data_IF_240071069955
#
_entry.id   IF_240071069955
#
_cell.length_a   1.000
_cell.length_b   1.000
_cell.length_c   1.000
_cell.angle_alpha   90.00
_cell.angle_beta   90.00
_cell.angle_gamma   90.00
#
_symmetry.space_group_name_H-M   'P 1'
#
loop_
_entity.id
_entity.type
_entity.pdbx_description
1 polymer ?
#
# COMPACT_ATOMS: atom_id res chain seq x y z
N UNK A 1 -29.87 -6.60 19.47
CA UNK A 1 -28.99 -5.91 19.42
C UNK A 1 -27.93 -6.46 19.79
N UNK A 2 -27.23 -6.81 18.42
CA UNK A 2 -25.77 -6.97 19.06
C UNK A 2 -24.99 -5.61 19.23
N UNK A 3 -24.11 -6.12 20.18
CA UNK A 3 -22.94 -5.04 20.99
C UNK A 3 -22.06 -5.10 19.98
N UNK A 4 -21.75 -3.54 19.43
CA UNK A 4 -20.45 -2.61 18.19
C UNK A 4 -19.29 -3.80 18.17
N UNK A 5 -19.93 -5.11 17.94
CA UNK A 5 -18.66 -5.44 16.95
C UNK A 5 -18.15 -5.39 15.37
N UNK A 6 -17.77 -4.19 15.07
CA UNK A 6 -17.67 -4.12 13.68
C UNK A 6 -16.73 -3.95 13.05
N UNK A 7 -15.99 -4.66 12.48
CA UNK A 7 -14.80 -4.71 11.83
C UNK A 7 -15.88 -3.74 10.18
N UNK A 8 -15.20 -3.14 9.10
CA UNK A 8 -15.46 -1.96 8.48
C UNK A 8 -16.34 -3.16 7.37
N UNK A 9 -15.21 -4.18 6.77
CA UNK A 9 -15.74 -4.91 5.66
C UNK A 9 -15.40 -6.12 6.09
N UNK A 10 -16.06 -7.45 5.93
CA UNK A 10 -16.02 -8.62 5.90
C UNK A 10 -15.73 -9.35 4.59
N UNK A 11 -14.91 -9.92 3.88
CA UNK A 11 -14.85 -10.64 2.58
C UNK A 11 -15.02 -12.51 2.76
N UNK A 12 -15.80 -12.95 2.26
CA UNK A 12 -16.33 -14.01 2.53
C UNK A 12 -16.42 -15.28 1.39
N UNK A 13 -15.52 -16.02 0.79
CA UNK A 13 -16.14 -17.18 -0.61
C UNK A 13 -15.90 -18.38 0.19
N UNK A 14 -16.74 -18.92 -0.48
CA UNK A 14 -16.83 -20.25 -0.14
C UNK A 14 -16.95 -21.21 -1.35
N UNK A 15 -16.89 -22.64 -1.44
CA UNK A 15 -17.10 -23.19 -3.19
C UNK A 15 -18.53 -23.35 -3.04
N UNK A 16 -18.43 -24.60 -4.18
CA UNK A 16 -19.54 -25.02 -4.57
C UNK A 16 -20.43 -25.68 -3.71
N UNK A 17 -19.64 -26.32 -2.53
CA UNK A 17 -19.99 -27.44 -1.80
C UNK A 17 -20.61 -26.47 -0.60
N UNK A 18 -20.06 -25.25 -0.36
CA UNK A 18 -20.63 -24.21 0.94
C UNK A 18 -19.27 -24.57 1.89
N UNK A 19 -18.01 -25.20 1.41
CA UNK A 19 -17.11 -25.13 2.14
C UNK A 19 -16.14 -23.14 2.07
N UNK A 20 -15.73 -22.98 3.15
CA UNK A 20 -15.20 -21.56 3.33
C UNK A 20 -14.06 -21.85 2.79
N UNK A 21 -13.55 -20.99 1.59
CA UNK A 21 -12.43 -21.21 0.61
C UNK A 21 -11.62 -19.52 2.23
N UNK A 22 -12.65 -18.72 2.03
CA UNK A 22 -11.83 -18.07 3.08
C UNK A 22 -12.71 -17.12 3.66
N UNK A 23 -12.00 -16.79 4.66
CA UNK A 23 -12.98 -15.19 5.89
C UNK A 23 -11.96 -14.60 6.19
N UNK A 24 -12.42 -13.05 5.64
CA UNK A 24 -10.77 -11.74 6.15
C UNK A 24 -11.81 -10.65 6.89
N UNK A 25 -11.63 -10.59 8.16
CA UNK A 25 -12.42 -9.30 8.29
C UNK A 25 -11.41 -8.00 8.03
N UNK A 26 -11.41 -7.14 7.72
CA UNK A 26 -11.17 -5.56 7.48
C UNK A 26 -11.76 -4.61 8.41
N UNK A 27 -10.26 -4.03 9.00
CA UNK A 27 -10.71 -2.74 9.46
C UNK A 27 -9.72 -1.49 8.61
N UNK A 28 -10.25 -0.38 8.59
CA UNK A 28 -9.85 0.70 8.05
C UNK A 28 -9.79 2.08 8.43
N UNK A 29 -8.57 2.42 8.55
CA UNK A 29 -8.18 3.78 9.44
C UNK A 29 -7.24 4.42 8.45
N UNK A 30 -7.52 5.57 8.88
CA UNK A 30 -7.45 7.03 7.64
C UNK A 30 -6.99 8.32 9.04
N UNK A 31 -5.23 8.79 8.30
CA UNK A 31 -4.85 9.87 9.04
C UNK A 31 -5.72 10.93 10.07
N UNK A 32 -7.22 11.04 8.64
CA UNK A 32 -8.03 11.76 9.34
C UNK A 32 -8.64 11.28 10.82
N UNK A 33 -8.34 9.62 10.90
CA UNK A 33 -8.91 9.56 12.28
C UNK A 33 -7.99 10.22 13.78
N UNK A 34 -7.32 11.42 13.14
CA UNK A 34 -6.93 12.60 14.28
C UNK A 34 -7.80 13.00 15.88
N UNK A 35 -8.57 11.49 16.83
CA UNK A 35 -8.07 12.09 17.86
C UNK A 35 -7.11 12.52 18.29
N UNK A 36 -7.23 14.21 19.12
CA UNK A 36 -5.81 14.72 19.84
C UNK A 36 -5.17 14.04 20.27
N UNK A 37 -4.80 12.35 20.22
CA UNK A 37 -3.83 11.85 20.54
C UNK A 37 -3.34 10.78 19.05
N UNK A 38 -2.53 11.11 18.96
CA UNK A 38 -1.75 10.48 17.67
C UNK A 38 -1.82 8.86 18.10
N UNK A 39 -3.07 7.59 17.44
CA UNK A 39 -3.29 6.41 17.40
C UNK A 39 -1.95 5.65 16.41
N UNK A 40 -1.95 4.83 16.81
CA UNK A 40 -0.95 3.91 16.48
C UNK A 40 -1.54 2.46 15.87
N UNK A 41 -0.77 2.01 15.06
CA UNK A 41 -1.47 0.77 14.27
C UNK A 41 -1.99 -0.50 15.55
N UNK A 42 -0.98 -0.34 16.46
CA UNK A 42 -0.94 -1.28 17.72
C UNK A 42 -2.47 -1.08 18.47
N UNK A 43 -2.71 -0.17 18.54
CA UNK A 43 -3.99 0.15 19.07
C UNK A 43 -5.23 -0.66 18.62
N UNK A 44 -5.19 -1.15 17.62
CA UNK A 44 -6.87 -1.54 17.02
C UNK A 44 -6.29 -2.99 16.91
N UNK A 45 -4.73 -3.36 17.05
CA UNK A 45 -4.88 -5.25 16.88
C UNK A 45 -5.78 -6.10 17.94
N UNK A 46 -5.84 -5.66 19.26
CA UNK A 46 -6.88 -6.24 20.88
C UNK A 46 -8.26 -6.56 20.04
N UNK A 47 -8.39 -5.00 19.51
CA UNK A 47 -10.04 -4.79 19.30
C UNK A 47 -10.49 -5.96 17.94
N UNK A 48 -9.21 -5.68 16.96
CA UNK A 48 -9.92 -6.27 15.82
C UNK A 48 -9.43 -7.57 15.89
N UNK A 49 -8.67 -8.43 16.10
CA UNK A 49 -8.49 -9.74 16.66
C UNK A 49 -9.97 -10.47 17.98
N UNK A 50 -10.06 -9.69 18.63
CA UNK A 50 -11.79 -9.72 19.05
C UNK A 50 -12.53 -10.07 17.92
N UNK A 51 -13.10 -8.86 17.35
CA UNK A 51 -14.00 -8.57 16.35
C UNK A 51 -13.84 -9.70 15.20
N UNK A 52 -12.75 -10.12 14.83
CA UNK A 52 -12.67 -11.08 14.25
C UNK A 52 -13.09 -12.33 14.76
N UNK A 53 -12.90 -12.89 15.95
CA UNK A 53 -13.00 -14.03 16.44
C UNK A 53 -14.60 -14.03 16.72
N UNK A 54 -14.91 -13.28 17.47
CA UNK A 54 -16.60 -12.69 17.14
C UNK A 54 -17.38 -13.47 15.78
N UNK A 55 -16.98 -13.28 15.26
CA UNK A 55 -17.39 -13.28 13.40
C UNK A 55 -16.74 -14.27 12.79
N UNK A 56 -16.23 -15.11 13.39
CA UNK A 56 -15.69 -16.35 12.88
C UNK A 56 -14.67 -16.47 11.57
N UNK A 57 -14.29 -14.97 11.50
CA UNK A 57 -13.04 -14.95 9.71
C UNK A 57 -12.00 -15.72 10.56
N UNK A 58 -11.75 -16.08 9.70
CA UNK A 58 -10.10 -16.98 9.55
C UNK A 58 -9.02 -15.99 9.71
N UNK A 59 -8.77 -14.52 8.81
CA UNK A 59 -8.04 -13.47 9.05
C UNK A 59 -8.34 -12.48 9.35
N UNK A 60 -7.43 -11.27 10.05
CA UNK A 60 -7.68 -10.13 10.38
C UNK A 60 -6.43 -9.22 9.68
N UNK A 61 -7.11 -8.31 8.79
CA UNK A 61 -6.48 -7.61 8.14
C UNK A 61 -6.29 -5.65 8.41
N UNK A 62 -5.47 -4.91 9.04
CA UNK A 62 -5.91 -3.63 9.27
C UNK A 62 -5.13 -2.86 8.15
N UNK A 63 -5.85 -2.24 7.35
CA UNK A 63 -5.67 -1.71 6.50
C UNK A 63 -5.85 0.00 6.66
N UNK A 64 -4.41 0.48 6.55
CA UNK A 64 -3.84 1.97 7.67
C UNK A 64 -3.17 2.53 7.03
N UNK A 65 -3.21 4.08 6.79
CA UNK A 65 -2.89 4.86 6.51
C UNK A 65 -1.88 5.53 7.88
N UNK A 66 -1.81 5.18 8.83
CA UNK A 66 -1.29 5.30 9.81
C UNK A 66 -0.21 5.64 10.40
N UNK A 67 0.65 6.02 10.92
CA UNK A 67 2.67 6.18 10.96
C UNK A 67 3.14 6.29 9.52
N UNK A 68 2.67 7.44 8.62
CA UNK A 68 2.88 7.15 7.51
C UNK A 68 4.47 7.55 7.76
N UNK A 69 5.33 7.58 8.12
CA UNK A 69 6.75 7.96 8.28
C UNK A 69 7.50 6.60 9.10
N UNK A 70 6.60 5.81 9.27
CA UNK A 70 7.39 4.15 9.68
C UNK A 70 7.46 3.16 8.62
N UNK A 71 8.84 3.43 8.10
CA UNK A 71 9.53 2.78 7.32
C UNK A 71 8.77 0.86 7.14
N UNK A 72 8.68 0.45 9.00
CA UNK A 72 7.94 -0.94 9.11
C UNK A 72 6.46 -1.25 8.60
N UNK A 73 5.87 -0.37 8.41
CA UNK A 73 4.58 -0.18 7.70
C UNK A 73 4.71 0.22 6.24
N UNK A 74 5.61 0.72 6.09
CA UNK A 74 5.82 1.05 4.40
C UNK A 74 6.25 0.03 4.01
N UNK A 75 6.76 -1.64 4.57
CA UNK A 75 7.45 -2.13 3.28
C UNK A 75 6.24 -2.87 2.66
N UNK A 76 4.47 -2.69 3.07
CA UNK A 76 3.40 -3.06 2.31
C UNK A 76 2.18 -3.94 2.85
N UNK A 77 3.11 -5.22 3.23
CA UNK A 77 2.23 -6.23 4.02
C UNK A 77 3.08 -6.47 5.25
N UNK A 78 2.56 -6.38 6.56
CA UNK A 78 3.29 -6.83 7.83
C UNK A 78 2.56 -7.66 8.67
N UNK A 79 3.44 -8.96 8.64
CA UNK A 79 2.90 -9.78 9.40
C UNK A 79 2.86 -9.75 10.81
N UNK A 80 1.60 -9.63 11.74
CA UNK A 80 1.38 -9.53 13.19
C UNK A 80 1.20 -10.53 13.60
N UNK A 81 1.06 -11.72 13.05
CA UNK A 81 0.61 -12.97 13.49
C UNK A 81 1.88 -13.69 14.72
N UNK A 82 2.89 -13.13 14.76
CA UNK A 82 3.50 -13.45 16.33
C UNK A 82 2.77 -12.25 17.32
N UNK A 83 1.81 -11.55 17.13
CA UNK A 83 1.41 -11.28 18.52
C UNK A 83 -0.28 -11.80 18.28
N UNK A 84 -0.62 -11.68 17.38
CA UNK A 84 -2.35 -11.91 16.88
C UNK A 84 -1.75 -13.03 15.51
N UNK A 85 -2.44 -14.10 16.06
CA UNK A 85 -2.48 -15.27 14.48
C UNK A 85 -3.17 -14.80 13.64
N UNK A 86 -2.84 -15.02 12.42
CA UNK A 86 -3.37 -14.69 11.23
C UNK A 86 -3.49 -13.13 11.19
N UNK A 87 -3.23 -12.11 11.44
CA UNK A 87 -3.47 -10.77 11.67
C UNK A 87 -2.30 -10.34 11.11
N UNK A 88 -2.74 -9.29 9.89
CA UNK A 88 -1.76 -8.19 8.94
C UNK A 88 -1.69 -7.59 9.21
N UNK A 89 -0.89 -6.30 8.97
CA UNK A 89 -1.27 -4.92 8.36
C UNK A 89 -1.03 -4.18 7.17
N UNK A 90 -1.46 -4.21 6.90
CA UNK A 90 -1.45 -3.40 4.75
C UNK A 90 -1.38 -1.78 4.79
N UNK A 91 -0.75 -1.28 3.86
CA UNK A 91 -1.29 0.05 2.85
C UNK A 91 -2.69 -0.81 1.93
N UNK A 92 -3.34 0.87 1.66
CA UNK A 92 -4.57 0.69 0.83
C UNK A 92 -4.60 0.14 -0.68
N UNK A 93 -2.92 0.10 -1.16
CA UNK A 93 -2.85 -0.45 -2.80
C UNK A 93 -2.73 -2.11 -2.73
N UNK A 94 -2.46 -2.47 -1.27
CA UNK A 94 -2.17 -3.92 -0.76
C UNK A 94 -3.78 -4.36 -0.83
N UNK A 95 -5.09 -3.99 -0.29
CA UNK A 95 -6.29 -4.39 -0.50
C UNK A 95 -6.24 -5.62 -1.07
N UNK A 96 -6.61 -5.55 -2.69
CA UNK A 96 -7.03 -7.00 -3.30
C UNK A 96 -5.97 -7.42 -3.55
N UNK A 97 -4.30 -6.88 -3.97
CA UNK A 97 -3.55 -8.61 -3.51
C UNK A 97 -3.60 -9.37 -2.45
N UNK A 98 -3.59 -8.79 -1.06
CA UNK A 98 -4.05 -9.44 -0.11
C UNK A 98 -5.01 -10.59 -0.03
N UNK A 99 -6.27 -10.02 -0.50
CA UNK A 99 -7.46 -10.53 -0.60
C UNK A 99 -6.85 -12.12 -1.89
N UNK A 100 -6.47 -11.77 -2.82
CA UNK A 100 -5.99 -12.89 -3.52
C UNK A 100 -5.04 -13.77 -3.57
N UNK A 101 -4.07 -13.20 -2.87
CA UNK A 101 -3.08 -13.87 -2.07
C UNK A 101 -3.74 -14.95 -0.89
N UNK A 102 -4.31 -14.59 0.02
CA UNK A 102 -4.93 -15.50 0.90
C UNK A 102 -5.80 -16.39 0.29
N UNK A 103 -6.91 -15.77 -0.97
CA UNK A 103 -7.63 -16.85 -1.38
C UNK A 103 -7.04 -18.06 -2.15
N UNK A 104 -6.07 -17.73 -2.65
CA UNK A 104 -5.55 -18.86 -3.42
C UNK A 104 -4.84 -19.62 -1.91
N UNK A 105 -4.12 -19.16 -1.20
CA UNK A 105 -3.80 -20.08 0.01
C UNK A 105 -4.79 -20.85 0.37
N UNK A 106 -6.29 -20.63 0.38
CA UNK A 106 -7.26 -21.04 1.49
C UNK A 106 -7.86 -22.15 0.38
N UNK A 107 -7.68 -22.24 -1.31
CA UNK A 107 -8.20 -22.82 -2.48
C UNK A 107 -7.44 -24.05 -2.27
N UNK A 108 -5.80 -23.50 -2.17
CA UNK A 108 -4.65 -24.93 -1.58
C UNK A 108 -5.19 -25.73 -0.69
N UNK A 109 -5.68 -25.25 0.40
CA UNK A 109 -5.90 -26.05 1.92
C UNK A 109 -7.35 -26.38 1.35
N UNK A 110 -8.38 -26.17 0.65
CA UNK A 110 -9.09 -26.85 0.61
C UNK A 110 -8.76 -28.26 -0.54
N UNK A 111 -8.16 -27.95 -1.57
CA UNK A 111 -7.68 -29.21 -2.49
C UNK A 111 -7.15 -30.08 -1.44
N UNK A 112 -6.18 -30.08 -0.42
CA UNK A 112 -5.43 -31.03 0.01
C UNK A 112 -6.47 -31.35 1.28
N UNK A 113 -7.18 -30.69 1.81
CA UNK A 113 -7.93 -31.76 2.71
C UNK A 113 -8.86 -32.29 1.70
N UNK A 114 -9.29 -32.26 0.83
CA UNK A 114 -10.45 -33.16 -0.18
C UNK A 114 -9.54 -34.24 -0.33
N UNK A 115 -7.82 -34.23 -0.71
CA UNK A 115 -7.19 -35.77 -0.91
C UNK A 115 -7.21 -36.25 0.33
N UNK A 116 -7.06 -35.62 1.43
CA UNK A 116 -6.71 -36.12 2.81
C UNK A 116 -7.77 -37.08 2.81
N UNK A 117 -9.06 -36.45 2.74
CA UNK A 117 -10.43 -36.88 2.99
C UNK A 117 -10.84 -38.30 2.11
N UNK A 118 -10.01 -38.29 1.05
CA UNK A 118 -9.99 -39.42 -0.02
C UNK A 118 -9.17 -40.57 0.76
N UNK A 119 -7.51 -40.04 1.02
CA UNK A 119 -6.75 -41.09 1.33
C UNK A 119 -7.20 -41.76 2.62
N UNK A 120 -8.05 -40.64 3.28
CA UNK A 120 -8.38 -41.54 4.78
C UNK A 120 -9.03 -42.32 4.90
N UNK A 121 -10.04 -42.39 3.44
CA UNK A 121 -10.98 -43.54 3.62
C UNK A 121 -10.18 -44.72 2.65
N UNK A 122 -8.99 -44.75 2.02
CA UNK A 122 -7.99 -45.49 1.51
C UNK A 122 -7.08 -46.15 1.92
N UNK A 123 -6.64 -46.22 3.59
CA UNK A 123 -5.90 -46.26 4.28
C UNK A 123 -4.24 -45.79 3.80
N UNK A 124 -3.98 -45.01 3.45
CA UNK A 124 -2.96 -44.66 2.38
C UNK A 124 -2.18 -43.61 3.41
N UNK A 125 -0.59 -44.23 4.05
CA UNK A 125 0.41 -43.58 4.60
C UNK A 125 0.25 -41.96 4.84
N UNK A 126 -0.03 -42.05 6.38
CA UNK A 126 0.14 -40.15 6.67
C UNK A 126 1.55 -39.54 6.58
N UNK A 127 2.59 -40.41 6.16
CA UNK A 127 3.57 -39.25 5.99
C UNK A 127 3.96 -38.74 4.80
N UNK A 128 3.04 -39.22 3.99
CA UNK A 128 3.05 -38.45 2.56
C UNK A 128 2.56 -37.04 2.82
N UNK A 129 1.92 -37.38 3.23
CA UNK A 129 0.72 -36.50 3.85
C UNK A 129 1.35 -34.43 4.77
N UNK A 130 2.32 -35.35 5.57
CA UNK A 130 3.00 -34.19 6.22
C UNK A 130 3.91 -33.66 5.55
N UNK A 131 5.09 -34.17 4.83
CA UNK A 131 5.75 -33.95 3.33
C UNK A 131 5.33 -32.94 2.11
N UNK A 132 4.14 -33.20 1.93
CA UNK A 132 3.30 -32.24 0.84
C UNK A 132 2.88 -30.78 2.23
N UNK A 133 2.40 -31.51 3.40
CA UNK A 133 2.38 -29.67 3.65
C UNK A 133 3.45 -29.15 3.42
N UNK A 134 4.63 -29.50 4.53
CA UNK A 134 5.82 -29.26 4.27
C UNK A 134 6.25 -28.25 3.54
N UNK A 135 6.47 -29.15 2.06
CA UNK A 135 6.51 -28.91 0.77
C UNK A 135 5.61 -27.75 0.27
N UNK A 136 4.36 -27.87 1.09
CA UNK A 136 3.41 -26.64 0.74
C UNK A 136 4.01 -25.19 1.60
N UNK A 137 4.46 -25.12 2.78
CA UNK A 137 4.45 -24.37 4.11
C UNK A 137 6.27 -23.69 3.33
N UNK A 138 6.67 -24.38 2.41
CA UNK A 138 7.50 -24.19 2.27
C UNK A 138 7.89 -22.86 0.91
N UNK A 139 6.95 -23.87 -0.18
CA UNK A 139 6.74 -23.13 -1.42
C UNK A 139 5.89 -22.11 -1.36
N UNK A 140 5.13 -21.60 0.04
CA UNK A 140 4.21 -20.56 -0.13
C UNK A 140 5.24 -19.46 0.76
N UNK A 141 5.93 -20.16 1.37
CA UNK A 141 7.04 -18.88 2.26
C UNK A 141 7.97 -18.51 1.12
N UNK A 142 8.39 -18.79 0.07
CA UNK A 142 9.23 -18.91 -0.81
C UNK A 142 8.28 -17.93 -1.95
N UNK A 143 7.22 -18.15 -1.91
CA UNK A 143 6.29 -17.13 -3.08
C UNK A 143 5.89 -15.89 -2.44
N UNK A 144 5.70 -15.64 -0.86
CA UNK A 144 5.50 -14.74 -0.24
C UNK A 144 6.94 -13.67 -0.15
N UNK A 145 7.60 -14.19 0.06
CA UNK A 145 9.12 -13.76 0.34
C UNK A 145 9.64 -12.91 -1.19
N UNK A 146 9.19 -14.19 -2.47
CA UNK A 146 9.69 -12.96 -3.81
C UNK A 146 8.52 -12.36 -3.88
N UNK A 147 7.41 -12.28 -3.02
CA UNK A 147 6.27 -11.02 -4.11
C UNK A 147 6.53 -9.82 -3.30
N UNK A 148 6.83 -9.87 -1.76
CA UNK A 148 7.27 -9.21 -0.41
C UNK A 148 8.47 -8.16 -1.27
N UNK A 149 9.02 -8.75 -1.54
CA UNK A 149 10.74 -8.05 -2.58
C UNK A 149 10.33 -7.54 -3.73
N UNK A 150 9.09 -8.04 -4.43
CA UNK A 150 8.87 -7.34 -5.57
C UNK A 150 8.30 -5.98 -5.49
N UNK A 151 7.26 -6.30 -4.14
CA UNK A 151 6.54 -4.90 -3.65
C UNK A 151 7.45 -3.94 -3.30
N UNK A 152 8.70 -4.39 -3.14
CA UNK A 152 9.65 -3.31 -2.51
C UNK A 152 10.47 -2.49 -3.33
N UNK A 153 10.43 -3.50 -4.32
CA UNK A 153 11.01 -2.57 -5.50
C UNK A 153 9.90 -1.39 -6.35
N UNK A 154 9.11 -2.15 -6.47
CA UNK A 154 8.20 -1.41 -7.01
C UNK A 154 7.69 0.09 -6.42
N UNK A 155 7.47 -0.28 -4.66
CA UNK A 155 7.58 0.98 -3.92
C UNK A 155 8.63 1.87 -4.50
N UNK A 156 9.95 1.38 -4.38
CA UNK A 156 11.45 2.13 -4.78
C UNK A 156 11.30 2.70 -5.77
N UNK A 157 10.80 2.00 -7.00
CA UNK A 157 10.30 2.45 -8.59
C UNK A 157 9.58 4.17 -8.52
N UNK A 158 8.12 3.42 -7.17
CA UNK A 158 7.65 4.79 -7.48
C UNK A 158 8.22 6.03 -6.79
N UNK A 159 8.70 5.63 -5.80
CA UNK A 159 9.22 6.94 -4.98
C UNK A 159 10.79 7.42 -5.89
N UNK A 160 11.17 6.66 -6.44
CA UNK A 160 11.94 7.69 -7.50
C UNK A 160 11.36 8.77 -8.73
N UNK A 161 10.47 7.62 -9.24
CA UNK A 161 9.24 8.60 -10.22
C UNK A 161 8.68 10.16 -9.67
N UNK A 162 8.52 9.78 -8.18
CA UNK A 162 7.87 10.78 -7.66
C UNK A 162 9.27 11.98 -7.21
N UNK A 163 10.01 11.20 -7.15
CA UNK A 163 11.28 12.55 -6.85
C UNK A 163 11.50 13.32 -8.28
N UNK A 164 11.51 12.40 -9.58
CA UNK A 164 11.81 12.67 -11.14
C UNK A 164 10.52 13.97 -10.95
N UNK A 165 9.69 13.99 -10.72
CA UNK A 165 8.82 14.46 -11.09
C UNK A 165 8.14 15.96 -10.36
N UNK A 166 8.97 15.98 -9.01
CA UNK A 166 8.85 17.01 -8.06
C UNK A 166 10.35 18.20 -8.71
N UNK A 167 11.46 17.19 -9.30
CA UNK A 167 12.58 18.05 -9.71
C UNK A 167 11.74 18.68 -11.12
N UNK A 168 11.47 17.98 -11.79
CA UNK A 168 10.76 18.53 -12.83
C UNK A 168 9.83 19.82 -12.69
N UNK A 169 8.59 19.59 -11.58
CA UNK A 169 7.77 20.63 -11.53
C UNK A 169 8.99 22.09 -10.90
N UNK A 170 9.84 21.68 -9.95
CA UNK A 170 10.34 23.02 -9.32
C UNK A 170 11.60 23.55 -10.64
N UNK A 171 11.97 22.76 -11.48
CA UNK A 171 12.62 23.28 -13.00
C UNK A 171 11.36 24.36 -13.66
N UNK A 172 10.59 23.69 -13.78
CA UNK A 172 9.32 24.55 -14.38
C UNK A 172 8.69 25.85 -13.86
N UNK A 173 8.87 25.64 -12.22
CA UNK A 173 8.72 26.75 -11.82
C UNK A 173 9.61 27.39 -11.79
N UNK A 174 10.93 27.68 -11.70
CA UNK A 174 12.27 28.29 -11.93
C UNK A 174 11.82 28.88 -13.37
N UNK A 175 11.73 28.32 -14.57
CA UNK A 175 11.42 28.62 -15.99
C UNK A 175 10.61 29.98 -15.95
N UNK A 176 9.44 29.65 -15.08
CA UNK A 176 7.92 30.55 -15.84
C UNK A 176 8.54 31.79 -14.58
N UNK A 177 9.31 31.72 -13.07
CA UNK A 177 9.77 32.86 -12.54
C UNK A 177 11.04 33.61 -13.56
N UNK A 178 11.65 32.86 -14.28
CA UNK A 178 12.54 33.55 -15.02
C UNK A 178 12.23 34.35 -16.31
N UNK A 179 10.97 33.59 -16.89
CA UNK A 179 10.23 34.25 -18.12
C UNK A 179 9.41 36.10 -17.69
N UNK A 180 8.90 35.53 -16.51
CA UNK A 180 8.62 36.89 -15.67
C UNK A 180 9.35 37.86 -15.13
N UNK A 181 10.33 37.36 -14.84
CA UNK A 181 11.72 38.55 -14.82
C UNK A 181 12.10 39.22 -16.44
N UNK A 182 12.32 38.30 -16.82
CA UNK A 182 12.69 38.76 -18.72
C UNK A 182 11.77 39.09 -18.63
N UNK A 183 10.08 39.33 -18.91
CA UNK A 183 9.20 40.11 -19.24
C UNK A 183 9.77 41.37 -18.46
N UNK A 184 9.04 41.75 -17.42
CA UNK A 184 9.48 42.18 -16.22
C UNK A 184 10.32 43.51 -16.95
N UNK A 185 11.78 42.99 -17.16
CA UNK A 185 12.93 43.33 -17.72
C UNK A 185 12.47 44.20 -19.43
N UNK A 186 11.55 43.47 -20.05
CA UNK A 186 11.65 43.95 -21.62
C UNK A 186 10.24 45.12 -21.01
N UNK A 187 9.43 45.17 -20.03
CA UNK A 187 8.72 46.30 -19.96
C UNK A 187 9.13 47.28 -19.20
N UNK A 188 10.45 47.05 -18.64
CA UNK A 188 11.35 48.25 -18.04
C UNK A 188 12.09 48.79 -18.86
N UNK A 189 12.20 48.24 -20.30
CA UNK A 189 12.81 48.64 -21.06
C UNK A 189 12.42 50.18 -21.66
N UNK A 190 13.00 51.34 -22.00
CA UNK A 190 12.55 52.19 -22.06
C UNK A 190 14.32 53.32 -23.26
N UNK A 191 13.22 54.04 -23.96
CA UNK A 191 14.43 54.72 -24.87
C UNK A 191 15.61 55.35 -23.92
N UNK A 192 15.21 55.89 -22.97
CA UNK A 192 16.51 56.60 -21.92
C UNK A 192 17.78 55.58 -21.69
N UNK A 193 16.95 53.95 -21.31
CA UNK A 193 17.91 53.09 -21.10
C UNK A 193 18.23 52.58 -22.20
N UNK A 194 17.79 52.56 -23.20
CA UNK A 194 18.25 51.86 -24.55
C UNK A 194 19.43 53.00 -25.08
N UNK A 195 19.54 54.03 -25.01
CA UNK A 195 20.27 55.00 -25.48
C UNK A 195 21.51 55.66 -24.24
N UNK A 196 21.39 55.21 -23.16
CA UNK A 196 22.81 55.19 -22.07
C UNK A 196 23.83 55.12 -22.71
N UNK A 197 24.71 55.72 -22.75
CA UNK A 197 26.34 55.50 -22.88
C UNK A 197 26.51 55.60 -24.36
N UNK A 198 25.13 56.07 -25.41
CA UNK A 198 25.45 55.99 -26.43
C UNK A 198 24.96 57.57 -27.28
N UNK A 199 25.47 58.53 -27.48
CA UNK A 199 25.25 60.09 -27.72
C UNK A 199 24.58 60.19 -29.10
N UNK A 200 25.11 59.23 -30.02
CA UNK A 200 24.52 59.10 -31.16
C UNK A 200 23.44 58.61 -31.50
N UNK A 201 22.75 57.87 -30.68
CA UNK A 201 22.02 56.82 -30.78
C UNK A 201 20.61 58.41 -30.23
N UNK A 202 21.07 58.78 -28.99
CA UNK A 202 20.15 59.16 -27.95
C UNK A 202 19.68 60.80 -29.06
N UNK A 203 20.99 61.29 -29.52
CA UNK A 203 20.33 62.68 -30.33
C UNK A 203 19.47 61.90 -31.72
N UNK A 204 19.50 60.81 -31.86
CA UNK A 204 18.30 60.27 -33.01
C UNK A 204 17.07 60.11 -32.49
N UNK A 205 16.97 59.60 -31.08
CA UNK A 205 15.67 59.55 -30.50
C UNK A 205 15.46 60.59 -30.25
N UNK A 206 15.65 61.73 -30.21
CA UNK A 206 15.04 63.03 -29.49
C UNK A 206 15.13 63.79 -30.16
N UNK A 207 15.23 63.88 -31.80
CA UNK A 207 15.01 64.25 -33.59
C UNK A 207 13.60 63.79 -33.71
N UNK A 208 12.89 62.57 -33.37
CA UNK A 208 11.87 61.63 -34.08
C UNK A 208 10.85 62.17 -32.94
#
# INVERSE_FOLDING_TARGET
>A
ASAGTKGDYIYKESDSNDNEIISIMFEMKNENDQTASKKKNEDFFAKLDKDRKAKGCEYAVLVSMLEADNEFYNTGIVDVSYKYPKMYVIRPQFFIPMITLLRNAGMKSLEYKAELSVMKNQNVDITNFEDKIDDFKTGFARNYDLASRQFGEAIKEIDKTMTHLQKTKDALLSSVNNLRLANNKAEDLTIKKLTYGNPTMKQKFDNL
#
